data_IF_299302392157
#
_entry.id   IF_299302392157
#
_cell.length_a   1.000
_cell.length_b   1.000
_cell.length_c   1.000
_cell.angle_alpha   90.00
_cell.angle_beta   90.00
_cell.angle_gamma   90.00
#
_symmetry.space_group_name_H-M   'P 1'
#
loop_
_entity.id
_entity.type
_entity.pdbx_description
1 polymer ?
#
# COMPACT_ATOMS: atom_id res chain seq x y z
N UNK A 1 23.91 25.02 9.27
CA UNK A 1 22.34 24.86 8.62
C UNK A 1 21.92 23.93 8.67
N UNK A 2 21.23 24.04 9.79
CA UNK A 2 19.60 22.57 9.58
C UNK A 2 19.01 22.57 8.51
N UNK A 3 18.97 21.49 7.54
CA UNK A 3 18.23 21.37 6.14
C UNK A 3 16.65 21.49 6.92
N UNK A 4 16.23 21.64 5.57
CA UNK A 4 14.82 21.95 6.08
C UNK A 4 13.96 20.81 6.39
N UNK A 5 14.38 19.55 6.40
CA UNK A 5 13.66 18.32 7.15
C UNK A 5 12.57 18.02 6.54
N UNK A 6 12.08 18.26 4.89
CA UNK A 6 11.53 17.77 4.07
C UNK A 6 12.08 16.61 3.99
N UNK A 7 11.05 15.86 2.91
CA UNK A 7 10.70 14.85 1.99
C UNK A 7 9.36 14.47 0.76
N UNK A 8 10.12 14.41 -0.61
CA UNK A 8 9.48 14.22 -1.24
C UNK A 8 9.22 12.66 -1.28
N UNK A 9 7.99 12.42 -1.41
CA UNK A 9 8.30 10.65 -1.48
C UNK A 9 7.54 10.54 -2.53
N UNK A 10 6.95 11.44 -3.75
CA UNK A 10 5.74 11.07 -4.71
C UNK A 10 4.74 9.88 -4.59
N UNK A 11 4.68 9.02 -4.91
CA UNK A 11 4.31 7.37 -4.97
C UNK A 11 4.53 6.17 -3.72
N UNK A 12 5.81 6.26 -3.50
CA UNK A 12 6.04 5.88 -2.36
C UNK A 12 5.31 5.74 -1.00
N UNK A 13 4.72 6.82 -0.68
CA UNK A 13 3.40 6.83 0.09
C UNK A 13 2.18 6.56 -0.02
N UNK A 14 1.40 5.66 0.06
CA UNK A 14 -0.03 5.71 -0.59
C UNK A 14 -1.16 5.66 0.42
N UNK A 15 -0.23 5.35 1.62
CA UNK A 15 -1.70 5.16 2.51
C UNK A 15 -2.54 3.56 2.07
N UNK A 16 -4.09 4.01 1.75
CA UNK A 16 -5.34 3.28 1.32
C UNK A 16 -5.13 3.86 -0.17
N UNK A 17 -4.20 3.99 -0.93
CA UNK A 17 -4.78 4.08 -2.14
C UNK A 17 -5.30 5.14 -2.56
N UNK A 18 -4.77 5.80 -3.67
CA UNK A 18 -5.77 6.88 -4.45
C UNK A 18 -7.04 6.59 -4.78
N UNK A 19 -7.71 6.89 -5.60
CA UNK A 19 -8.99 6.58 -6.39
C UNK A 19 -9.43 5.04 -7.05
N UNK A 20 -8.37 4.17 -6.84
CA UNK A 20 -8.32 3.01 -6.61
C UNK A 20 -8.38 2.39 -5.57
N UNK A 21 -8.81 2.73 -4.60
CA UNK A 21 -9.04 2.40 -3.03
C UNK A 21 -7.76 1.22 -2.87
N UNK A 22 -6.68 1.07 -3.45
CA UNK A 22 -5.78 0.29 -2.71
C UNK A 22 -3.96 0.83 -3.21
N UNK A 23 -3.44 0.55 -2.19
CA UNK A 23 -1.78 1.26 -2.86
C UNK A 23 -1.15 0.68 -3.50
N UNK A 24 -0.17 0.89 -4.63
CA UNK A 24 0.13 -0.34 -5.52
C UNK A 24 1.71 -0.52 -5.14
N UNK A 25 1.70 -0.85 -4.54
CA UNK A 25 3.36 -1.68 -4.00
C UNK A 25 3.56 -3.33 -4.84
N UNK A 26 4.52 -3.00 -5.38
CA UNK A 26 5.21 -3.71 -6.25
C UNK A 26 6.35 -4.97 -5.39
N UNK A 27 6.79 -4.05 -4.55
CA UNK A 27 8.03 -4.64 -3.69
C UNK A 27 7.50 -4.81 -2.35
N UNK A 28 6.92 -5.51 -1.68
CA UNK A 28 6.09 -5.06 -0.54
C UNK A 28 7.69 -5.24 0.86
N UNK A 29 8.25 -5.88 1.06
CA UNK A 29 9.75 -5.82 1.55
C UNK A 29 10.20 -4.19 1.41
N UNK A 30 10.67 -3.85 0.46
CA UNK A 30 11.01 -2.80 -0.14
C UNK A 30 10.47 -0.89 0.65
N UNK A 31 9.05 -1.57 -0.40
CA UNK A 31 8.03 -0.18 0.53
C UNK A 31 8.39 -0.31 2.33
N UNK A 32 8.11 -1.67 2.92
CA UNK A 32 7.94 -1.31 3.92
C UNK A 32 9.20 -0.81 4.50
N UNK A 33 10.57 -1.10 4.44
CA UNK A 33 11.83 -0.68 4.90
C UNK A 33 11.82 0.19 4.74
N UNK A 34 11.28 1.29 3.00
CA UNK A 34 11.45 2.53 3.36
C UNK A 34 10.78 3.40 3.87
N UNK A 35 9.43 3.01 4.23
CA UNK A 35 8.43 3.86 5.13
C UNK A 35 9.00 3.84 6.49
N UNK A 36 9.75 2.71 6.43
CA UNK A 36 10.12 2.95 8.40
C UNK A 36 10.77 3.37 8.32
N UNK A 37 11.92 3.45 7.53
CA UNK A 37 13.03 4.68 7.34
C UNK A 37 12.72 5.69 7.27
N UNK A 38 11.76 6.84 6.25
CA UNK A 38 10.60 7.38 6.44
C UNK A 38 10.59 7.81 7.80
N UNK A 39 9.91 6.81 7.99
CA UNK A 39 9.33 7.14 9.71
C UNK A 39 9.81 7.24 11.23
N UNK A 40 10.93 6.54 11.24
CA UNK A 40 12.03 6.07 12.05
C UNK A 40 13.03 6.69 12.30
N UNK A 41 14.56 7.08 10.63
CA UNK A 41 15.21 7.58 10.70
C UNK A 41 15.42 9.01 10.39
N UNK A 42 14.49 8.87 9.43
CA UNK A 42 14.68 10.85 8.19
C UNK A 42 14.00 11.51 8.84
N UNK A 43 12.91 10.84 9.59
CA UNK A 43 11.90 11.56 10.66
C UNK A 43 11.02 13.70 9.71
N UNK A 44 11.02 13.57 8.55
CA UNK A 44 10.72 14.60 8.04
C UNK A 44 9.15 15.48 8.63
N UNK A 45 9.74 17.02 8.43
CA UNK A 45 8.80 17.42 9.27
C UNK A 45 7.56 17.83 8.04
N UNK A 46 7.93 18.08 7.18
CA UNK A 46 7.03 18.11 5.90
C UNK A 46 7.01 16.93 4.75
N UNK A 47 6.16 16.19 4.20
CA UNK A 47 6.48 14.87 3.20
C UNK A 47 5.36 15.78 2.27
N UNK A 48 6.05 15.57 0.87
CA UNK A 48 5.68 15.97 -0.27
C UNK A 48 5.14 14.35 -1.25
N UNK A 49 3.85 14.02 -1.34
CA UNK A 49 2.98 13.02 -1.75
C UNK A 49 2.92 13.55 -3.84
N UNK A 50 2.80 12.42 -4.48
CA UNK A 50 2.52 12.67 -5.75
C UNK A 50 1.42 12.96 -6.06
N UNK A 51 0.50 12.70 -5.46
CA UNK A 51 -1.22 12.73 -5.44
C UNK A 51 -1.59 12.71 -3.93
N UNK A 52 -3.17 12.93 -3.36
CA UNK A 52 -3.83 13.32 -3.11
C UNK A 52 -4.23 11.81 -2.22
N UNK A 53 -3.91 10.84 -1.48
CA UNK A 53 -4.81 9.38 -1.26
C UNK A 53 -4.99 9.50 0.17
N UNK A 54 -5.87 8.10 0.39
CA UNK A 54 -6.96 7.87 1.33
C UNK A 54 -6.22 7.83 2.72
N UNK A 55 -6.78 7.83 3.74
CA UNK A 55 -6.85 7.49 4.85
C UNK A 55 -7.31 5.87 5.80
N UNK A 56 -7.52 5.79 6.42
CA UNK A 56 -8.50 4.40 6.49
C UNK A 56 -9.71 4.74 6.85
N UNK A 57 -10.36 5.99 6.79
CA UNK A 57 -11.64 6.18 6.74
C UNK A 57 -11.92 6.77 5.36
N UNK A 58 -11.39 6.33 4.39
CA UNK A 58 -11.47 6.81 2.31
C UNK A 58 -11.53 7.78 2.85
N UNK A 59 -11.19 9.08 3.33
CA UNK A 59 -11.00 10.40 3.41
C UNK A 59 -9.75 10.77 2.85
N UNK A 60 -9.55 11.80 1.06
CA UNK A 60 -8.68 11.91 0.99
C UNK A 60 -7.88 13.17 1.79
N UNK A 61 -6.87 12.91 1.56
CA UNK A 61 -5.46 13.21 2.69
C UNK A 61 -4.82 14.44 1.63
N UNK A 62 -4.67 15.66 2.07
CA UNK A 62 -3.50 16.63 1.28
C UNK A 62 -2.59 15.75 0.96
N UNK A 63 -1.70 16.06 -0.69
CA UNK A 63 -0.76 15.51 -1.04
C UNK A 63 0.75 16.30 -0.34
N UNK A 64 0.21 17.33 0.38
CA UNK A 64 1.45 18.13 1.12
C UNK A 64 0.88 18.24 2.74
N UNK A 65 1.99 17.16 3.40
CA UNK A 65 1.76 16.75 4.93
C UNK A 65 2.44 17.19 5.80
N UNK A 66 2.09 17.78 7.04
CA UNK A 66 3.09 18.41 7.72
C UNK A 66 2.83 17.61 9.17
N UNK A 67 4.21 18.93 10.24
CA UNK A 67 4.02 18.44 11.71
C UNK A 67 3.80 16.34 11.98
N UNK A 68 3.09 16.69 13.01
CA UNK A 68 2.76 15.37 13.79
C UNK A 68 1.76 14.92 12.60
N UNK A 69 0.96 14.91 11.57
CA UNK A 69 0.21 14.47 10.68
C UNK A 69 1.61 13.81 9.57
N UNK A 70 2.27 13.64 9.30
CA UNK A 70 3.57 13.29 8.48
C UNK A 70 3.85 11.67 9.22
N UNK A 71 3.96 11.22 10.71
CA UNK A 71 3.91 10.06 11.56
C UNK A 71 3.01 9.76 11.35
N UNK A 72 1.50 10.11 11.21
CA UNK A 72 0.00 9.40 10.98
C UNK A 72 0.08 8.74 9.94
N UNK A 73 0.50 9.76 8.82
CA UNK A 73 0.61 9.28 7.24
C UNK A 73 1.15 7.98 6.72
N UNK A 74 2.86 8.18 7.43
CA UNK A 74 3.78 6.99 7.65
C UNK A 74 3.25 6.08 8.26
N UNK A 75 2.71 5.88 9.11
CA UNK A 75 1.94 4.84 10.22
C UNK A 75 0.69 4.36 9.76
N UNK A 76 -0.07 4.94 8.89
CA UNK A 76 -1.13 4.15 7.91
C UNK A 76 -1.13 3.44 7.05
N UNK A 77 0.36 4.21 6.48
CA UNK A 77 1.30 3.06 5.38
C UNK A 77 1.64 2.07 5.69
N UNK A 78 1.88 1.87 6.68
CA UNK A 78 2.53 0.38 7.52
C UNK A 78 1.63 -0.28 7.87
N UNK A 79 0.28 0.62 8.95
CA UNK A 79 -0.95 -0.60 8.80
C UNK A 79 -1.43 -1.17 7.75
N UNK A 80 -1.24 -0.83 6.20
CA UNK A 80 -1.83 -0.93 5.38
C UNK A 80 -1.23 -2.34 5.06
N UNK A 81 0.07 -1.60 4.99
CA UNK A 81 0.87 -3.14 4.59
C UNK A 81 1.01 -4.19 5.20
N UNK A 82 0.80 -3.88 6.62
CA UNK A 82 0.78 -5.21 7.54
C UNK A 82 -0.65 -6.17 7.35
N UNK A 83 -1.65 -4.71 7.06
CA UNK A 83 -3.08 -6.08 6.48
C UNK A 83 -3.10 -6.66 5.25
N UNK A 84 -2.20 -6.52 4.62
CA UNK A 84 -2.38 -6.73 3.27
C UNK A 84 -1.49 -8.11 3.64
N UNK A 85 -0.42 -8.05 3.77
CA UNK A 85 0.73 -9.04 4.07
C UNK A 85 -0.69 -10.29 5.37
N UNK A 86 -1.13 -10.26 5.99
CA UNK A 86 -1.83 -10.74 6.82
C UNK A 86 -2.76 -11.80 5.81
N UNK A 87 -3.71 -10.82 5.35
CA UNK A 87 -4.65 -11.07 4.59
C UNK A 87 -4.05 -12.56 3.26
N UNK A 88 -3.33 -12.12 2.97
CA UNK A 88 -2.52 -12.83 1.64
C UNK A 88 -1.76 -14.29 2.19
N UNK A 89 -1.29 -14.15 3.36
CA UNK A 89 -0.53 -15.19 4.25
C UNK A 89 -2.11 -16.36 5.04
N UNK A 90 -3.15 -15.42 5.14
CA UNK A 90 -4.19 -16.31 5.70
C UNK A 90 -4.87 -17.21 4.27
N UNK A 91 -5.01 -16.65 3.14
CA UNK A 91 -6.14 -16.60 2.08
C UNK A 91 -4.89 -18.02 1.19
N UNK A 92 -3.63 -17.77 1.36
CA UNK A 92 -2.39 -18.55 0.91
C UNK A 92 -1.91 -19.46 1.36
N UNK A 93 -2.17 -20.03 2.51
CA UNK A 93 -1.16 -21.12 3.52
C UNK A 93 -0.87 -21.92 2.78
N UNK A 94 -2.16 -22.49 2.24
CA UNK A 94 -2.01 -24.09 1.36
C UNK A 94 -1.85 -23.67 0.09
N UNK A 95 -1.09 -22.86 -0.73
CA UNK A 95 -1.06 -22.66 -2.05
C UNK A 95 -1.59 -21.55 -3.02
N UNK A 96 -1.77 -21.65 -3.74
CA UNK A 96 -2.43 -20.75 -4.75
C UNK A 96 -3.78 -21.40 -5.29
N UNK A 97 -4.62 -20.85 -5.07
CA UNK A 97 -5.89 -21.40 -5.27
C UNK A 97 -6.12 -22.06 -6.88
N UNK A 98 -6.52 -23.18 -7.07
CA UNK A 98 -6.88 -23.78 -8.11
C UNK A 98 -7.77 -23.41 -9.15
N UNK A 99 -8.80 -22.64 -8.50
CA UNK A 99 -10.23 -21.92 -9.67
C UNK A 99 -9.46 -20.87 -10.13
N UNK A 100 -9.66 -21.03 -11.54
CA UNK A 100 -9.27 -19.92 -12.26
C UNK A 100 -9.91 -19.07 -13.34
N UNK A 101 -11.54 -18.92 -13.19
CA UNK A 101 -12.15 -18.69 -14.15
C UNK A 101 -13.33 -17.68 -13.49
N UNK A 102 -12.88 -16.96 -12.29
CA UNK A 102 -12.89 -16.07 -11.63
C UNK A 102 -12.50 -14.88 -11.66
N UNK A 103 -13.10 -13.69 -11.74
CA UNK A 103 -12.78 -11.51 -11.96
C UNK A 103 -11.45 -11.37 -11.38
N UNK A 104 -10.99 -12.03 -10.28
CA UNK A 104 -9.62 -11.80 -9.73
C UNK A 104 -8.73 -12.91 -9.01
N UNK A 105 -9.01 -13.99 -9.93
CA UNK A 105 -8.43 -15.38 -9.99
C UNK A 105 -6.91 -15.08 -10.14
N UNK A 106 -6.28 -15.97 -9.23
CA UNK A 106 -6.68 -16.93 -8.26
C UNK A 106 -6.64 -16.12 -6.87
N UNK A 107 -7.06 -14.90 -6.83
CA UNK A 107 -7.37 -14.16 -5.84
C UNK A 107 -8.12 -13.56 -5.52
N UNK A 108 -9.32 -14.31 -5.44
CA UNK A 108 -11.27 -14.18 -5.35
C UNK A 108 -11.36 -13.95 -4.24
N UNK A 109 -11.11 -14.89 -3.02
CA UNK A 109 -10.97 -14.32 -1.95
C UNK A 109 -10.81 -13.39 -1.04
N UNK A 110 -9.51 -12.78 -1.60
CA UNK A 110 -8.33 -11.88 -1.08
C UNK A 110 -9.83 -10.42 -1.39
N UNK A 111 -9.88 -10.70 -2.72
CA UNK A 111 -10.34 -9.72 -3.25
C UNK A 111 -11.50 -9.26 -2.53
N UNK A 112 -12.64 -10.45 -2.60
CA UNK A 112 -13.71 -10.62 -1.56
C UNK A 112 -13.90 -9.93 0.10
N UNK A 113 -12.58 -10.62 0.85
CA UNK A 113 -12.65 -9.82 2.51
C UNK A 113 -12.48 -8.68 2.14
N UNK A 114 -11.14 -8.17 1.12
CA UNK A 114 -10.90 -6.46 0.81
C UNK A 114 -12.08 -5.79 0.67
N UNK A 115 -13.57 -6.44 -0.06
CA UNK A 115 -14.39 -5.61 -0.56
C UNK A 115 -14.10 -4.66 -1.52
N UNK A 116 -12.96 -5.12 -2.45
CA UNK A 116 -12.55 -4.73 -3.79
C UNK A 116 -12.92 -4.57 -5.10
N UNK A 117 -13.93 -3.82 -5.51
CA UNK A 117 -14.57 -3.63 -5.93
C UNK A 117 -13.86 -3.10 -7.63
N UNK A 118 -12.76 -2.73 -7.75
CA UNK A 118 -12.23 -2.10 -8.93
C UNK A 118 -12.21 -2.56 -10.01
N UNK A 119 -12.46 -2.24 -10.98
CA UNK A 119 -12.54 -3.10 -12.37
C UNK A 119 -11.31 -3.73 -12.84
N UNK A 120 -10.77 -5.26 -12.71
CA UNK A 120 -9.30 -5.62 -13.36
C UNK A 120 -8.99 -5.57 -14.55
N UNK A 121 -9.71 -4.88 -15.49
CA UNK A 121 -9.67 -4.62 -17.17
C UNK A 121 -9.21 -3.30 -17.19
N UNK A 122 -8.76 -2.65 -16.45
CA UNK A 122 -8.09 -1.45 -16.00
C UNK A 122 -7.13 -1.55 -15.88
N UNK A 123 -5.93 -1.32 -16.78
CA UNK A 123 -4.37 -1.88 -16.46
C UNK A 123 -3.46 -0.19 -16.39
N UNK A 124 -2.41 -0.64 -15.32
CA UNK A 124 -2.26 -1.56 -14.62
C UNK A 124 -3.47 -1.69 -13.51
N UNK A 125 -3.69 -2.91 -13.33
CA UNK A 125 -4.66 -3.46 -12.18
C UNK A 125 -3.67 -2.99 -10.63
N UNK A 126 -4.12 -2.30 -10.09
CA UNK A 126 -3.17 -2.55 -8.90
C UNK A 126 -3.59 -3.52 -7.61
N UNK A 127 -4.61 -3.84 -7.99
CA UNK A 127 -4.99 -5.40 -6.96
C UNK A 127 -3.64 -6.54 -7.57
N UNK A 128 -3.75 -6.82 -8.67
CA UNK A 128 -2.89 -7.97 -8.80
C UNK A 128 -1.66 -7.56 -8.60
N UNK A 129 -1.14 -6.19 -9.24
CA UNK A 129 0.44 -6.03 -8.85
C UNK A 129 0.61 -5.72 -7.07
N UNK A 130 -0.26 -5.43 -6.79
CA UNK A 130 0.02 -5.72 -4.84
C UNK A 130 0.08 -7.66 -4.75
N UNK A 131 -0.96 -8.13 -4.77
CA UNK A 131 -1.07 -9.40 -4.82
C UNK A 131 0.21 -10.58 -5.54
N UNK A 132 0.59 -9.86 -6.53
CA UNK A 132 1.81 -10.46 -7.10
C UNK A 132 3.39 -10.01 -6.30
N UNK A 133 3.42 -8.79 -5.49
CA UNK A 133 4.07 -8.55 -4.53
C UNK A 133 4.46 -8.80 -3.32
N UNK A 134 3.43 -9.52 -2.81
CA UNK A 134 3.01 -10.03 -1.29
C UNK A 134 3.27 -11.55 -1.80
N UNK A 135 2.61 -12.03 -2.88
CA UNK A 135 3.55 -13.75 -3.25
C UNK A 135 4.97 -13.87 -3.31
N UNK A 136 5.34 -12.85 -4.20
CA UNK A 136 6.87 -12.85 -4.28
C UNK A 136 8.00 -12.63 -3.37
N UNK A 137 7.38 -11.95 -2.10
CA UNK A 137 8.03 -12.00 -0.77
C UNK A 137 7.49 -12.98 0.20
N UNK A 138 6.90 -14.18 -0.07
CA UNK A 138 6.62 -15.33 0.83
C UNK A 138 7.00 -16.79 -0.34
N UNK A 139 7.96 -16.42 -1.42
CA UNK A 139 9.37 -17.30 -1.78
C UNK A 139 10.27 -16.97 -1.80
N UNK A 140 10.99 -15.71 -1.25
CA UNK A 140 12.18 -15.35 -0.30
C UNK A 140 12.83 -15.29 0.65
#
# INVERSE_FOLDING_TARGET
>A
MEGLNWAFAADAVQMYGGLSGMPTIENATLYRNSVKRLLEEVCPKQLFLGYPFRNKNGVIQSAQIEGEQVAKVLQASLEMDAKLSDVVKRHLSDGLPTEQHELYAPFSSIADEMGYTGNPRHLPCAFFVIMNGYLEERIR
#
